data_IF_071395698840
#
_entry.id   IF_071395698840
#
_cell.length_a   1.000
_cell.length_b   1.000
_cell.length_c   1.000
_cell.angle_alpha   90.00
_cell.angle_beta   90.00
_cell.angle_gamma   90.00
#
_symmetry.space_group_name_H-M   'P 1'
#
loop_
_entity.id
_entity.type
_entity.pdbx_description
1 polymer ?
#
# COMPACT_ATOMS: atom_id res chain seq x y z
N UNK A 1 -20.97 11.41 -43.11
CA UNK A 1 -20.82 9.85 -42.29
C UNK A 1 -20.68 10.37 -40.86
N UNK A 2 -21.64 9.66 -40.06
CA UNK A 2 -21.55 9.70 -38.38
C UNK A 2 -20.27 8.72 -37.89
N UNK A 3 -19.69 9.44 -37.14
CA UNK A 3 -18.75 8.76 -36.19
C UNK A 3 -19.35 8.33 -34.96
N UNK A 4 -19.66 6.96 -35.13
CA UNK A 4 -19.96 6.47 -33.90
C UNK A 4 -19.02 6.28 -33.08
N UNK A 5 -19.28 6.99 -32.06
CA UNK A 5 -18.76 7.39 -30.74
C UNK A 5 -18.46 5.87 -30.14
N UNK A 6 -17.61 5.12 -30.03
CA UNK A 6 -17.48 4.08 -28.87
C UNK A 6 -17.40 4.36 -28.09
N UNK A 7 -18.55 4.52 -26.95
CA UNK A 7 -18.94 4.39 -25.31
C UNK A 7 -18.30 2.98 -25.04
N UNK A 8 -17.51 3.27 -24.78
CA UNK A 8 -16.83 1.74 -23.82
C UNK A 8 -17.64 1.44 -22.46
N UNK A 9 -18.83 0.52 -22.90
CA UNK A 9 -19.89 0.41 -21.77
C UNK A 9 -19.35 0.09 -20.30
N UNK A 10 -19.44 1.21 -19.65
CA UNK A 10 -18.76 0.79 -18.04
C UNK A 10 -19.71 -0.75 -17.73
N UNK A 11 -19.12 -1.64 -17.29
CA UNK A 11 -19.58 -3.48 -17.00
C UNK A 11 -18.94 -3.89 -15.91
N UNK A 12 -19.69 -5.02 -15.72
CA UNK A 12 -19.04 -5.52 -14.14
C UNK A 12 -17.23 -6.16 -14.65
N UNK A 13 -16.73 -6.19 -15.66
CA UNK A 13 -15.30 -7.07 -15.71
C UNK A 13 -14.53 -5.68 -16.16
N UNK A 14 -15.28 -4.45 -15.75
CA UNK A 14 -14.30 -3.33 -15.91
C UNK A 14 -13.73 -3.23 -14.34
N UNK A 15 -14.24 -4.00 -13.50
CA UNK A 15 -14.10 -4.02 -11.71
C UNK A 15 -12.79 -5.14 -11.53
N UNK A 16 -11.76 -4.50 -11.22
CA UNK A 16 -10.43 -5.09 -10.66
C UNK A 16 -10.51 -5.45 -9.27
N UNK A 17 -10.10 -6.62 -8.94
CA UNK A 17 -10.13 -6.93 -7.54
C UNK A 17 -8.17 -6.65 -7.56
N UNK A 18 -8.22 -6.41 -6.64
CA UNK A 18 -6.23 -6.55 -6.56
C UNK A 18 -6.08 -6.99 -5.25
N UNK A 19 -5.31 -8.36 -5.37
CA UNK A 19 -5.39 -9.75 -4.46
C UNK A 19 -3.87 -9.60 -3.71
N UNK A 20 -3.98 -10.06 -2.56
CA UNK A 20 -3.06 -10.13 -1.34
C UNK A 20 -2.00 -8.67 -1.54
N UNK A 21 -1.04 -8.44 -1.48
CA UNK A 21 -0.26 -6.87 -1.46
C UNK A 21 -0.18 -6.29 -2.66
N UNK A 22 -0.81 -6.71 -4.04
CA UNK A 22 -0.83 -5.56 -5.20
C UNK A 22 -2.12 -4.64 -4.76
N UNK A 23 -2.66 -4.18 -4.12
CA UNK A 23 -3.16 -3.16 -4.02
C UNK A 23 -2.18 -1.84 -2.89
N UNK A 24 -1.51 -2.80 -1.86
CA UNK A 24 -0.21 -1.86 -1.49
C UNK A 24 0.38 -1.53 -2.14
N UNK A 25 1.19 -2.28 -2.96
CA UNK A 25 1.91 -2.02 -4.18
C UNK A 25 1.85 -0.89 -4.69
N UNK A 26 0.85 -0.99 -5.66
CA UNK A 26 -0.05 -0.10 -6.52
C UNK A 26 -0.17 1.48 -5.92
N UNK A 27 -1.08 1.49 -4.78
CA UNK A 27 -1.48 2.28 -3.92
C UNK A 27 -0.30 2.95 -2.56
N UNK A 28 1.21 2.87 -2.67
CA UNK A 28 1.49 2.75 -1.49
C UNK A 28 1.38 4.53 -0.29
N UNK A 29 1.27 5.35 -0.87
CA UNK A 29 0.91 6.19 -0.22
C UNK A 29 -0.03 5.97 0.49
N UNK A 30 -0.75 5.31 0.27
CA UNK A 30 -2.39 4.75 1.40
C UNK A 30 -2.01 4.65 2.51
N UNK A 31 -0.88 3.56 2.49
CA UNK A 31 -0.49 2.82 3.50
C UNK A 31 0.78 3.53 4.09
N UNK A 32 1.64 4.29 3.80
CA UNK A 32 2.83 4.84 4.37
C UNK A 32 3.35 6.59 4.20
N UNK A 33 1.84 6.76 4.04
CA UNK A 33 1.60 8.19 3.55
C UNK A 33 2.42 9.16 2.60
N UNK A 34 3.34 8.58 1.96
CA UNK A 34 3.92 8.98 0.45
C UNK A 34 4.93 8.09 0.29
N UNK A 35 5.67 8.14 -1.10
CA UNK A 35 6.54 7.94 -2.12
C UNK A 35 7.67 8.37 -1.57
N UNK A 36 7.60 9.85 -1.02
CA UNK A 36 8.82 10.33 -0.83
C UNK A 36 9.92 10.00 0.65
N UNK A 37 10.65 10.48 0.50
CA UNK A 37 12.12 9.99 2.23
C UNK A 37 10.94 10.11 3.24
N UNK A 38 9.85 10.61 3.57
CA UNK A 38 9.13 10.86 4.32
C UNK A 38 8.89 8.64 4.52
N UNK A 39 8.03 8.39 3.69
CA UNK A 39 7.17 6.98 3.30
C UNK A 39 8.56 6.42 3.22
N UNK A 40 9.78 6.77 3.21
CA UNK A 40 10.59 5.84 3.25
C UNK A 40 11.28 5.61 5.19
N UNK A 41 11.46 6.67 5.52
CA UNK A 41 11.54 6.80 6.94
C UNK A 41 9.88 5.82 7.90
N UNK A 42 8.67 6.06 7.41
CA UNK A 42 7.91 5.64 8.16
C UNK A 42 8.17 4.26 7.92
N UNK A 43 8.35 3.16 6.67
CA UNK A 43 8.97 2.07 6.72
C UNK A 43 10.02 1.57 7.67
N UNK A 44 10.72 2.33 7.83
CA UNK A 44 11.84 2.07 8.56
C UNK A 44 11.16 2.01 10.46
N UNK A 45 10.41 2.99 10.73
CA UNK A 45 10.10 3.37 12.03
C UNK A 45 9.05 2.25 12.21
N UNK A 46 8.30 1.75 11.22
CA UNK A 46 7.49 0.35 11.77
C UNK A 46 8.29 -1.15 12.14
N UNK A 47 9.62 -0.88 11.15
CA UNK A 47 10.23 -2.42 12.04
C UNK A 47 10.59 -2.07 13.30
N UNK A 48 10.96 -1.12 13.54
CA UNK A 48 11.64 -0.26 15.09
C UNK A 48 10.55 -0.44 15.68
N UNK A 49 9.49 -0.39 15.53
CA UNK A 49 8.31 -0.19 16.62
C UNK A 49 8.04 -1.96 16.87
N UNK A 50 7.93 -2.39 15.88
CA UNK A 50 7.90 -4.00 16.11
C UNK A 50 8.59 -4.66 16.84
N UNK A 51 10.48 -4.16 16.59
CA UNK A 51 11.25 -4.48 17.61
C UNK A 51 11.35 -4.01 18.96
N UNK A 52 10.39 -2.83 19.28
CA UNK A 52 9.99 -2.13 20.63
C UNK A 52 8.92 -2.99 20.98
N UNK A 53 8.01 -3.47 20.36
CA UNK A 53 6.82 -4.30 20.91
C UNK A 53 7.06 -5.58 21.76
N UNK A 54 8.38 -6.00 21.12
CA UNK A 54 9.13 -7.39 21.36
C UNK A 54 9.38 -7.12 22.74
N UNK A 55 10.63 -5.98 22.89
CA UNK A 55 11.21 -5.40 23.75
C UNK A 55 10.49 -5.35 25.23
N UNK A 56 9.32 -4.94 25.05
CA UNK A 56 8.11 -4.45 25.65
C UNK A 56 7.83 -6.21 26.35
N UNK A 57 7.41 -6.77 25.93
CA UNK A 57 6.67 -8.27 26.43
C UNK A 57 8.08 -8.81 26.40
N UNK A 58 9.70 -8.36 26.83
CA UNK A 58 10.61 -9.15 27.29
C UNK A 58 11.27 -10.07 26.04
N UNK A 59 10.82 -9.95 25.09
CA UNK A 59 11.45 -11.03 23.95
C UNK A 59 12.85 -10.15 23.33
N UNK A 60 13.05 -8.86 23.49
CA UNK A 60 13.86 -8.26 23.04
C UNK A 60 14.79 -7.75 23.38
N UNK A 61 16.37 -8.03 23.73
CA UNK A 61 17.13 -7.08 25.03
C UNK A 61 17.83 -5.93 24.12
N UNK A 62 18.36 -5.60 23.19
CA UNK A 62 18.23 -4.87 22.15
C UNK A 62 18.11 -4.94 20.55
N UNK A 63 17.87 -3.33 20.89
CA UNK A 63 17.64 -2.91 19.00
C UNK A 63 18.67 -2.39 18.44
#
# INVERSE_FOLDING_TARGET
>A
MANADKTKGYSASEIQVLEGLQHVRMRPSMYIGSTSSRGLHQLFEEIVANSIDEAMVGRCDRI
#
